data_IF_740350673298
#
_entry.id   IF_740350673298
#
_cell.length_a   1.000
_cell.length_b   1.000
_cell.length_c   1.000
_cell.angle_alpha   90.00
_cell.angle_beta   90.00
_cell.angle_gamma   90.00
#
_symmetry.space_group_name_H-M   'P 1'
#
loop_
_entity.id
_entity.type
_entity.pdbx_description
1 polymer ?
#
# COMPACT_ATOMS: atom_id res chain seq x y z
N UNK A 1 16.97 -44.62 16.80
CA UNK A 1 16.57 -43.25 17.96
C UNK A 1 16.55 -42.13 17.22
N UNK A 2 15.33 -41.44 16.47
CA UNK A 2 14.74 -40.11 16.43
C UNK A 2 14.91 -38.78 17.00
N UNK A 3 16.28 -38.45 16.93
CA UNK A 3 16.06 -37.07 17.33
C UNK A 3 14.94 -36.34 16.72
N UNK A 4 14.25 -35.93 17.69
CA UNK A 4 12.82 -34.77 17.43
C UNK A 4 13.73 -33.42 17.70
N UNK A 5 13.74 -32.97 16.00
CA UNK A 5 14.79 -31.37 16.44
C UNK A 5 13.64 -30.98 16.71
N UNK A 6 13.12 -30.26 17.92
CA UNK A 6 12.71 -29.08 18.20
C UNK A 6 11.98 -28.06 16.94
N UNK A 7 11.01 -27.60 16.20
CA UNK A 7 11.08 -26.83 15.63
C UNK A 7 11.52 -24.98 15.46
N UNK A 8 12.23 -24.82 14.99
CA UNK A 8 12.79 -23.48 15.07
C UNK A 8 11.40 -22.90 15.37
N UNK A 9 11.82 -22.52 16.89
CA UNK A 9 11.71 -21.12 17.74
C UNK A 9 11.71 -19.69 16.78
N UNK A 10 11.26 -19.72 15.89
CA UNK A 10 10.69 -18.18 15.71
C UNK A 10 10.33 -17.33 16.48
N UNK A 11 11.44 -16.67 17.54
CA UNK A 11 11.06 -15.41 17.93
C UNK A 11 10.60 -14.15 17.12
N UNK A 12 9.25 -14.23 16.97
CA UNK A 12 8.80 -13.34 16.31
C UNK A 12 8.86 -11.80 16.91
N UNK A 13 9.85 -11.12 16.54
CA UNK A 13 10.51 -10.15 17.94
C UNK A 13 9.31 -8.96 17.88
N UNK A 14 8.16 -9.17 17.27
CA UNK A 14 7.08 -8.09 17.60
C UNK A 14 5.97 -8.26 16.61
N UNK A 15 5.19 -7.28 16.32
CA UNK A 15 3.95 -7.24 15.64
C UNK A 15 4.29 -6.23 14.40
N UNK A 16 3.57 -5.74 13.25
CA UNK A 16 3.88 -4.68 12.46
C UNK A 16 2.99 -3.82 12.88
N UNK A 17 3.95 -2.94 13.67
CA UNK A 17 3.62 -1.70 13.92
C UNK A 17 2.77 -1.34 14.41
N UNK A 18 2.20 -2.45 15.71
CA UNK A 18 0.81 -2.38 16.63
C UNK A 18 1.25 -2.36 18.22
N UNK A 19 1.15 -1.95 18.79
CA UNK A 19 1.22 -2.63 20.43
C UNK A 19 0.55 -3.07 20.83
N UNK A 20 -0.84 -3.17 20.31
CA UNK A 20 -2.46 -4.51 21.18
C UNK A 20 -1.55 -5.55 20.49
N UNK A 21 -1.39 -6.24 19.59
CA UNK A 21 -1.07 -7.49 18.97
C UNK A 21 0.33 -8.04 19.93
N UNK A 22 1.24 -7.66 20.12
CA UNK A 22 2.37 -7.82 20.77
C UNK A 22 2.23 -8.07 22.37
N UNK A 23 0.96 -7.53 22.73
CA UNK A 23 0.39 -7.28 24.09
C UNK A 23 -0.08 -8.33 24.60
N UNK A 24 -1.06 -8.69 23.78
CA UNK A 24 -1.85 -9.95 23.77
C UNK A 24 -1.42 -11.67 23.56
N UNK A 25 -0.21 -11.47 22.59
CA UNK A 25 0.89 -12.29 22.79
C UNK A 25 1.95 -12.17 23.65
N UNK A 26 1.86 -11.84 24.37
CA UNK A 26 2.84 -11.25 25.19
C UNK A 26 4.49 -11.40 24.62
N UNK A 27 4.60 -10.74 23.44
CA UNK A 27 5.56 -11.20 22.48
C UNK A 27 6.75 -9.51 23.17
N UNK A 28 8.03 -9.38 22.92
CA UNK A 28 8.56 -8.44 22.49
C UNK A 28 7.80 -6.58 21.85
N UNK A 29 7.74 -6.03 22.01
CA UNK A 29 7.13 -4.70 21.39
C UNK A 29 8.37 -4.03 20.62
N UNK A 30 7.78 -3.71 19.26
CA UNK A 30 8.89 -3.77 17.75
C UNK A 30 7.90 -3.78 16.70
N UNK A 31 8.46 -2.30 15.79
CA UNK A 31 7.93 -2.19 14.64
C UNK A 31 8.64 -3.72 13.67
N UNK A 32 7.97 -4.68 13.58
CA UNK A 32 8.40 -5.69 12.09
C UNK A 32 7.47 -5.10 10.54
N UNK A 33 8.58 -5.27 10.08
CA UNK A 33 8.08 -5.13 8.39
C UNK A 33 7.83 -6.73 8.15
N UNK A 34 6.46 -6.99 7.39
CA UNK A 34 6.17 -8.20 6.36
C UNK A 34 7.18 -8.31 5.82
N UNK A 35 8.04 -9.85 5.85
CA UNK A 35 8.28 -10.22 4.51
C UNK A 35 7.65 -10.60 3.50
N UNK A 36 8.19 -9.84 2.13
CA UNK A 36 6.74 -9.56 1.39
C UNK A 36 8.07 -10.85 -0.37
N UNK A 37 7.44 -11.55 -0.52
CA UNK A 37 8.12 -12.16 -1.43
C UNK A 37 8.26 -11.43 -2.83
N UNK A 38 9.36 -11.45 -3.97
CA UNK A 38 9.94 -10.68 -4.76
C UNK A 38 8.47 -11.03 -5.58
N UNK A 39 7.54 -10.07 -6.95
CA UNK A 39 6.42 -9.97 -7.43
C UNK A 39 7.17 -11.20 -8.67
N UNK A 40 6.84 -12.47 -8.63
CA UNK A 40 7.01 -13.47 -10.14
C UNK A 40 6.51 -12.57 -11.94
N UNK A 41 5.62 -11.53 -11.30
CA UNK A 41 4.62 -10.80 -12.25
C UNK A 41 6.04 -10.27 -13.35
N UNK A 42 5.97 -9.78 -14.68
CA UNK A 42 6.79 -8.66 -15.35
C UNK A 42 6.43 -7.15 -14.82
N UNK A 43 7.27 -6.28 -15.07
CA UNK A 43 6.98 -4.48 -15.08
C UNK A 43 6.00 -4.87 -16.39
N UNK A 44 4.62 -4.10 -16.21
CA UNK A 44 3.91 -3.51 -17.15
C UNK A 44 3.67 -2.07 -17.17
N UNK A 45 4.50 -0.83 -16.98
CA UNK A 45 4.81 0.03 -16.72
C UNK A 45 6.45 0.58 -17.15
N UNK A 46 6.48 1.01 -18.50
CA UNK A 46 7.74 1.21 -18.84
C UNK A 46 8.37 1.99 -18.67
N UNK A 47 8.31 3.61 -18.34
CA UNK A 47 8.33 4.68 -17.65
C UNK A 47 8.01 4.31 -15.89
N UNK A 48 9.27 5.66 -15.75
CA UNK A 48 9.02 5.54 -13.97
C UNK A 48 7.67 5.95 -13.64
N UNK A 49 7.54 5.60 -12.23
CA UNK A 49 5.92 6.15 -12.24
C UNK A 49 5.82 5.60 -10.37
N UNK A 50 4.83 6.90 -9.81
CA UNK A 50 4.80 6.38 -8.66
C UNK A 50 3.08 5.60 -8.54
N UNK A 51 3.17 4.84 -7.15
CA UNK A 51 1.67 4.30 -7.16
C UNK A 51 0.80 5.21 -6.37
N UNK A 52 -0.39 5.73 -6.19
CA UNK A 52 -1.33 6.40 -5.25
C UNK A 52 -2.49 5.58 -4.49
N UNK A 53 -2.34 5.64 -3.62
CA UNK A 53 -4.34 5.16 -2.81
C UNK A 53 -4.76 6.27 -2.36
N UNK A 54 -5.95 6.99 -2.84
CA UNK A 54 -6.45 7.84 -2.37
C UNK A 54 -7.90 7.29 -1.65
N UNK A 55 -8.21 6.44 -1.49
CA UNK A 55 -9.16 5.45 -0.41
C UNK A 55 -8.93 4.93 0.92
N UNK A 56 -9.81 5.13 2.10
CA UNK A 56 -9.54 4.61 2.61
C UNK A 56 -11.22 4.47 3.31
N UNK A 57 -11.39 3.44 4.08
CA UNK A 57 -12.52 3.34 5.03
C UNK A 57 -13.59 4.06 5.59
N UNK A 58 -13.06 4.90 5.62
CA UNK A 58 -13.43 6.36 6.71
C UNK A 58 -13.49 7.62 5.97
N UNK A 59 -14.90 8.62 5.68
CA UNK A 59 -14.18 9.83 5.00
C UNK A 59 -13.60 10.51 5.72
N UNK A 60 -12.51 10.24 7.09
CA UNK A 60 -12.07 11.37 8.00
C UNK A 60 -10.21 11.10 7.57
N UNK A 61 -10.19 9.96 6.91
CA UNK A 61 -9.32 9.26 6.58
C UNK A 61 -8.68 10.11 5.19
N UNK A 62 -9.59 11.01 4.52
CA UNK A 62 -9.59 11.50 2.90
C UNK A 62 -8.59 12.80 3.32
N UNK A 63 -7.68 13.15 2.09
CA UNK A 63 -6.99 14.28 1.90
C UNK A 63 -8.60 15.33 1.18
N UNK A 64 -8.74 16.06 2.46
CA UNK A 64 -10.13 16.86 1.87
C UNK A 64 -9.67 18.13 1.05
N UNK A 65 -8.39 18.31 0.62
CA UNK A 65 -7.95 19.57 0.04
C UNK A 65 -8.52 19.85 -1.47
N UNK A 66 -9.49 20.64 -1.66
CA UNK A 66 -9.94 20.67 -2.84
C UNK A 66 -8.69 20.81 -4.33
N UNK A 67 -9.03 19.87 -5.29
CA UNK A 67 -8.00 19.63 -6.20
C UNK A 67 -6.59 19.21 -5.46
N UNK A 68 -6.35 18.64 -4.89
CA UNK A 68 -5.29 18.47 -3.55
C UNK A 68 -4.69 17.37 -4.40
N UNK A 69 -4.92 16.27 -4.92
CA UNK A 69 -4.80 14.80 -5.72
C UNK A 69 -4.43 15.42 -7.16
N UNK A 70 -5.27 16.51 -7.78
CA UNK A 70 -4.36 16.62 -9.17
C UNK A 70 -4.12 17.21 -9.43
N UNK A 71 -3.21 18.42 -8.51
CA UNK A 71 -2.07 19.58 -7.72
C UNK A 71 -0.99 18.16 -8.15
N UNK A 72 -0.90 17.52 -7.16
CA UNK A 72 -0.13 16.57 -6.97
C UNK A 72 0.20 14.82 -8.23
N UNK A 73 -0.37 15.07 -8.84
CA UNK A 73 -0.48 14.41 -9.99
C UNK A 73 0.09 15.36 -11.41
N UNK A 74 -0.68 16.43 -11.41
CA UNK A 74 0.03 17.64 -12.14
C UNK A 74 1.47 17.43 -12.07
N UNK A 75 2.36 17.56 -10.74
CA UNK A 75 3.22 18.27 -10.82
C UNK A 75 4.47 17.21 -10.93
N UNK A 76 3.68 15.97 -10.13
CA UNK A 76 4.76 14.38 -10.38
C UNK A 76 4.60 14.01 -12.22
N UNK A 77 3.79 14.31 -13.26
CA UNK A 77 3.82 14.26 -14.43
C UNK A 77 4.73 15.53 -15.30
N UNK A 78 5.16 16.50 -14.33
CA UNK A 78 6.11 17.49 -15.06
C UNK A 78 7.42 17.20 -14.87
N UNK A 79 7.70 16.35 -13.54
CA UNK A 79 9.03 15.86 -13.20
C UNK A 79 9.03 14.21 -14.12
N UNK A 80 8.08 13.94 -14.88
CA UNK A 80 8.49 12.65 -15.87
C UNK A 80 7.86 11.68 -15.34
N UNK A 81 7.35 11.75 -14.22
CA UNK A 81 6.21 10.37 -13.68
C UNK A 81 5.18 9.87 -14.30
N UNK A 82 4.34 8.46 -14.61
CA UNK A 82 3.47 8.30 -14.88
C UNK A 82 2.71 8.39 -13.14
N UNK A 83 1.74 8.67 -13.11
CA UNK A 83 1.31 8.38 -11.74
C UNK A 83 -0.15 7.58 -11.93
N UNK A 84 -0.21 6.56 -10.83
CA UNK A 84 -1.14 4.98 -10.88
C UNK A 84 -1.58 4.95 -9.83
N UNK A 85 -3.17 5.08 -9.65
CA UNK A 85 -4.02 5.18 -9.33
C UNK A 85 -4.29 3.53 -8.66
N UNK A 86 -4.00 2.42 -7.62
CA UNK A 86 -3.64 0.95 -7.43
C UNK A 86 -5.24 0.81 -6.20
N UNK A 87 -5.99 1.83 -5.84
CA UNK A 87 -7.20 1.48 -5.14
C UNK A 87 -8.35 0.33 -5.60
N UNK A 88 -8.61 -0.29 -4.57
CA UNK A 88 -9.48 -1.14 -4.77
C UNK A 88 -11.04 -0.93 -5.27
N UNK A 89 -11.32 0.77 -5.48
CA UNK A 89 -12.47 1.05 -5.94
C UNK A 89 -12.48 2.17 -6.68
N UNK A 90 -13.59 2.54 -8.15
CA UNK A 90 -13.52 4.07 -8.42
C UNK A 90 -13.96 5.10 -7.59
N UNK A 91 -14.72 4.68 -6.81
CA UNK A 91 -15.53 5.70 -6.17
C UNK A 91 -16.15 5.01 -4.69
N UNK A 92 -15.76 5.97 -3.83
CA UNK A 92 -15.74 5.57 -2.66
C UNK A 92 -17.30 6.09 -1.91
N UNK A 93 -18.41 5.73 -1.66
CA UNK A 93 -19.83 6.08 -1.44
C UNK A 93 -20.11 6.31 0.11
N UNK A 94 -20.09 7.39 0.61
CA UNK A 94 -20.52 7.80 1.92
C UNK A 94 -21.97 8.51 2.40
N UNK A 95 -22.58 8.11 0.66
CA UNK A 95 -24.35 8.51 1.01
C UNK A 95 -24.35 10.18 0.24
N UNK A 96 -23.98 11.45 1.11
CA UNK A 96 -23.97 12.30 0.69
C UNK A 96 -22.98 12.39 -0.54
N UNK A 97 -21.95 12.10 0.19
CA UNK A 97 -20.67 12.22 -0.43
C UNK A 97 -19.60 10.96 -1.20
N UNK A 98 -19.49 11.42 -2.77
CA UNK A 98 -18.71 9.99 -3.26
C UNK A 98 -17.37 10.66 -3.62
N UNK A 99 -16.61 10.05 -3.04
CA UNK A 99 -15.01 10.01 -3.37
C UNK A 99 -14.95 9.33 -4.56
N UNK A 100 -14.05 10.40 -5.82
CA UNK A 100 -13.41 9.65 -7.01
C UNK A 100 -12.09 9.99 -7.11
N UNK A 101 -11.77 8.25 -7.81
CA UNK A 101 -10.27 8.16 -7.89
C UNK A 101 -10.30 9.54 -8.78
N UNK A 102 -8.82 10.34 -8.63
CA UNK A 102 -8.80 11.65 -9.13
C UNK A 102 -8.29 11.23 -10.82
N UNK A 103 -8.15 12.38 -11.59
CA UNK A 103 -8.59 12.32 -13.09
C UNK A 103 -7.07 12.57 -13.35
N UNK A 104 -6.20 12.06 -14.59
CA UNK A 104 -5.18 12.45 -15.09
C UNK A 104 -4.05 11.07 -14.68
N UNK A 105 -4.52 10.21 -13.68
CA UNK A 105 -3.53 9.13 -13.23
C UNK A 105 -4.11 7.81 -14.15
N UNK A 106 -3.28 6.91 -14.18
CA UNK A 106 -3.64 5.63 -14.75
C UNK A 106 -4.29 5.16 -14.00
N UNK A 107 -5.56 4.37 -14.07
CA UNK A 107 -6.52 4.03 -13.15
C UNK A 107 -6.09 2.23 -13.61
N UNK A 108 -5.48 1.62 -12.22
CA UNK A 108 -5.13 0.09 -12.16
C UNK A 108 -6.10 -0.13 -10.98
N UNK A 109 -7.12 0.60 -10.86
CA UNK A 109 -8.24 0.31 -9.59
C UNK A 109 -8.97 -1.16 -9.91
N UNK A 110 -9.52 -1.55 -8.67
CA UNK A 110 -10.64 -2.53 -8.68
C UNK A 110 -10.15 -3.31 -7.50
N UNK A 111 -10.86 -4.68 -7.56
CA UNK A 111 -10.37 -5.61 -6.44
C UNK A 111 -9.54 -7.32 -7.36
N UNK A 112 -8.19 -6.41 -7.56
CA UNK A 112 -7.38 -7.44 -8.29
C UNK A 112 -7.04 -8.11 -6.95
N UNK A 113 -6.12 -9.34 -7.51
CA UNK A 113 -5.16 -9.98 -6.48
C UNK A 113 -4.29 -9.08 -5.82
N UNK A 114 -3.44 -9.23 -5.02
CA UNK A 114 -3.06 -8.54 -3.81
C UNK A 114 -1.71 -8.61 -4.36
N UNK A 115 -1.26 -9.98 -5.22
CA UNK A 115 0.12 -9.97 -5.97
C UNK A 115 0.06 -8.91 -7.22
N UNK A 116 -1.23 -8.20 -7.46
CA UNK A 116 -1.05 -7.36 -8.44
C UNK A 116 0.18 -6.60 -8.40
N UNK A 117 -0.82 -5.86 -6.90
CA UNK A 117 -0.19 -4.55 -5.94
C UNK A 117 0.81 -4.81 -5.58
N UNK A 118 1.69 -5.75 -4.96
CA UNK A 118 3.16 -6.10 -5.07
C UNK A 118 3.90 -6.12 -6.10
N UNK A 119 3.29 -6.30 -7.20
CA UNK A 119 4.03 -6.05 -8.42
C UNK A 119 3.97 -4.64 -9.02
N UNK A 120 2.56 -4.08 -8.90
CA UNK A 120 2.40 -2.06 -8.80
C UNK A 120 3.94 -1.50 -7.92
N UNK A 121 3.64 -2.17 -6.68
CA UNK A 121 4.44 -1.43 -5.97
C UNK A 121 5.74 -1.92 -5.88
N UNK A 122 6.45 -2.69 -6.24
CA UNK A 122 7.45 -3.23 -6.44
C UNK A 122 8.28 -2.63 -7.56
N UNK A 123 7.67 -2.19 -8.72
CA UNK A 123 8.10 -1.09 -9.38
C UNK A 123 8.46 -0.17 -9.30
N UNK A 124 7.44 0.57 -8.97
CA UNK A 124 7.52 1.94 -8.50
C UNK A 124 8.61 2.63 -8.03
N UNK A 125 8.64 3.81 -8.09
CA UNK A 125 9.67 4.48 -7.14
C UNK A 125 9.19 4.98 -5.64
N UNK A 126 8.24 5.25 -5.20
CA UNK A 126 7.45 5.33 -4.19
C UNK A 126 6.16 5.46 -4.14
N UNK A 127 5.71 5.22 -3.19
CA UNK A 127 4.14 5.50 -3.05
C UNK A 127 3.73 6.77 -1.76
N UNK A 128 2.91 7.03 -2.50
CA UNK A 128 1.32 8.07 -1.57
C UNK A 128 0.11 7.81 -1.47
N UNK A 129 -0.23 7.74 -0.57
CA UNK A 129 -1.42 7.16 0.31
C UNK A 129 -2.04 7.97 1.39
N UNK A 130 -3.39 7.81 2.20
CA UNK A 130 -3.92 7.55 2.94
C UNK A 130 -3.68 6.61 4.26
N UNK A 131 -4.08 6.85 5.37
CA UNK A 131 -3.77 5.58 6.51
C UNK A 131 -4.73 4.46 6.07
N UNK A 132 -4.24 3.79 5.42
CA UNK A 132 -5.15 2.89 4.93
C UNK A 132 -4.38 1.70 4.57
N UNK A 133 -4.47 0.05 3.94
CA UNK A 133 -4.02 -1.00 4.23
C UNK A 133 -3.01 -0.91 3.26
N UNK A 134 -3.10 0.06 1.63
CA UNK A 134 -2.49 -0.14 0.79
C UNK A 134 -1.04 1.08 1.12
N UNK A 135 -1.23 1.72 2.41
CA UNK A 135 -0.03 2.20 2.79
C UNK A 135 1.09 0.84 4.02
N UNK A 136 0.36 0.17 4.15
CA UNK A 136 1.10 -0.54 5.02
C UNK A 136 1.65 -1.47 3.98
N UNK A 137 0.87 -1.85 2.71
CA UNK A 137 1.74 -3.19 1.96
C UNK A 137 2.97 -2.17 1.17
N UNK A 138 3.10 -0.96 0.75
CA UNK A 138 3.82 -0.14 0.31
C UNK A 138 5.25 -0.16 1.12
N UNK A 139 4.85 0.30 2.68
CA UNK A 139 6.02 -0.10 3.90
C UNK A 139 6.79 -1.01 3.98
N UNK A 140 5.99 -2.43 3.59
CA UNK A 140 6.08 -3.88 3.56
C UNK A 140 7.58 -4.30 2.44
N UNK A 141 6.59 -3.44 1.12
CA UNK A 141 7.66 -3.64 -0.16
C UNK A 141 8.88 -2.35 -0.21
N UNK A 142 9.13 -2.30 1.21
CA UNK A 142 10.62 -0.87 1.18
C UNK A 142 10.23 0.10 0.16
N UNK A 143 8.93 0.99 0.28
CA UNK A 143 8.92 1.55 -0.65
C UNK A 143 8.79 3.24 -0.31
N UNK A 144 9.41 4.17 -0.56
CA UNK A 144 9.06 5.25 0.52
C UNK A 144 7.93 5.99 0.68
#
# INVERSE_FOLDING_TARGET
MWMCRSPPRVLVDGAPLLDGPPGILNLKKGELRPLIDKPTLKRTIEKKYVCIATHSTSYYKYWLRKNGWNDVIKYLKKLGYEVVCIDGDDVADYGRVKMHVPKGCIKKTGMRNLLERVNDLYFCDFFIGLASGLAWLAWAMEKP
#
